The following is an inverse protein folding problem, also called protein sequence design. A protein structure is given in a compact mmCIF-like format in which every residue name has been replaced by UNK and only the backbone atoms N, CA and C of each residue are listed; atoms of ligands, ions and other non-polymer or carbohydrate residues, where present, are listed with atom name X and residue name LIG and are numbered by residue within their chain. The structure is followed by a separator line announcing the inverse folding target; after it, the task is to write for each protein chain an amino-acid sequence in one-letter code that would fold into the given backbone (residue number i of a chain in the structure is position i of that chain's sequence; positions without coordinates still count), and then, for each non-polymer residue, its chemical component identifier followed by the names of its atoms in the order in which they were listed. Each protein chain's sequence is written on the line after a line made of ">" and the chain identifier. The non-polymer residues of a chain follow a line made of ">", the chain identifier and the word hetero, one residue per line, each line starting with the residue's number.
data_IF_697822030780
#
_entry.id   IF_697822030780
#
_cell.length_a   1.000
_cell.length_b   1.000
_cell.length_c   1.000
_cell.angle_alpha   90.00
_cell.angle_beta   90.00
_cell.angle_gamma   90.00
#
_symmetry.space_group_name_H-M   'P 1'
#
loop_
_entity.id
_entity.type
_entity.pdbx_description
1 polymer ?
#
# COMPACT_ATOMS: atom_id res chain seq x y z
N UNK A 1 11.64 -12.77 -8.97
CA UNK A 1 10.75 -13.26 -8.40
C UNK A 1 9.38 -12.74 -8.61
N UNK A 2 8.60 -13.33 -9.30
CA UNK A 2 7.56 -12.68 -9.39
C UNK A 2 6.50 -12.63 -7.97
N UNK A 3 6.22 -11.42 -7.52
CA UNK A 3 4.89 -11.26 -6.70
C UNK A 3 4.02 -11.80 -6.21
N UNK A 4 3.20 -12.78 -7.20
CA UNK A 4 2.20 -13.43 -7.20
C UNK A 4 1.83 -14.39 -5.72
N UNK A 5 3.48 -14.40 -5.11
CA UNK A 5 2.95 -15.03 -3.94
C UNK A 5 2.77 -14.72 -2.47
N UNK A 6 2.76 -13.01 -2.83
CA UNK A 6 2.24 -12.16 -1.93
C UNK A 6 0.98 -11.89 -1.63
N UNK A 7 0.12 -12.07 -2.74
CA UNK A 7 -1.26 -11.97 -2.98
C UNK A 7 -1.71 -13.31 -2.42
N UNK A 8 -1.40 -14.38 -2.30
CA UNK A 8 -2.10 -15.68 -1.80
C UNK A 8 -1.92 -15.49 -0.15
N UNK A 9 -2.99 -15.14 0.53
CA UNK A 9 -2.70 -15.43 2.00
C UNK A 9 -3.75 -13.92 2.63
N UNK A 10 -3.56 -13.28 2.07
CA UNK A 10 -3.91 -11.66 3.06
C UNK A 10 -5.79 -11.67 2.82
N UNK A 11 -6.74 -12.22 3.65
CA UNK A 11 -7.80 -11.88 3.39
C UNK A 11 -7.98 -10.90 4.38
N UNK A 12 -8.20 -9.96 3.31
CA UNK A 12 -9.02 -8.60 4.17
C UNK A 12 -8.33 -7.43 3.97
N UNK A 13 -9.13 -6.10 4.20
CA UNK A 13 -8.53 -5.29 4.10
C UNK A 13 -7.44 -4.60 4.70
N UNK A 14 -7.19 -5.02 6.54
CA UNK A 14 -6.27 -4.72 7.13
C UNK A 14 -4.59 -5.37 6.05
N UNK A 15 -4.96 -6.87 5.95
CA UNK A 15 -3.63 -6.97 4.94
C UNK A 15 -3.63 -6.33 3.61
N UNK A 16 -4.18 -5.90 3.75
CA UNK A 16 -4.03 -5.46 1.91
C UNK A 16 -3.48 -4.26 2.33
N UNK A 17 -4.08 -3.56 3.28
CA UNK A 17 -3.28 -2.39 3.92
C UNK A 17 -1.49 -2.58 3.63
N UNK A 18 -1.81 -3.56 4.59
CA UNK A 18 -0.36 -3.69 5.27
C UNK A 18 0.76 -4.27 3.83
N UNK A 19 -0.10 -4.87 3.05
CA UNK A 19 0.62 -4.89 1.70
C UNK A 19 1.44 -4.30 0.52
N UNK A 20 0.31 -2.67 0.99
CA UNK A 20 0.77 -1.53 0.07
C UNK A 20 1.62 -1.15 0.88
N UNK A 21 1.56 -1.04 2.25
CA UNK A 21 2.87 -0.23 2.88
C UNK A 21 4.10 -0.70 2.40
N UNK A 22 4.16 -2.19 2.27
CA UNK A 22 5.12 -3.25 2.28
C UNK A 22 6.10 -2.78 0.66
N UNK A 23 4.97 -2.55 -0.50
CA UNK A 23 4.90 -2.21 -1.57
C UNK A 23 5.37 -0.70 -1.31
N UNK A 24 5.00 -0.20 -1.45
CA UNK A 24 5.31 1.86 -1.42
C UNK A 24 6.73 1.56 -0.33
N UNK A 25 7.41 0.77 0.97
CA UNK A 25 8.75 1.17 0.91
C UNK A 25 9.48 0.40 0.44
N UNK A 26 9.33 -0.70 -0.69
CA UNK A 26 9.93 -0.95 -1.28
C UNK A 26 10.21 -0.25 -2.33
N UNK A 27 9.46 0.62 -3.17
CA UNK A 27 9.58 1.47 -4.14
C UNK A 27 10.71 2.62 -3.66
N UNK A 28 10.50 3.06 -2.39
CA UNK A 28 11.65 4.11 -1.66
C UNK A 28 12.74 3.39 -1.53
N UNK A 29 12.95 2.87 -1.02
CA UNK A 29 14.40 1.46 -0.98
C UNK A 29 15.03 1.83 -2.19
N UNK A 30 14.22 1.57 -3.51
CA UNK A 30 15.18 1.77 -5.23
C UNK A 30 15.26 2.79 -5.55
N UNK A 31 14.76 4.30 -4.83
CA UNK A 31 14.96 5.59 -5.21
C UNK A 31 16.69 6.05 -5.10
N UNK A 32 17.24 6.35 -6.59
CA UNK A 32 18.00 7.31 -6.20
C UNK A 32 18.00 9.02 -5.54
N UNK A 33 19.27 8.88 -4.54
CA UNK A 33 19.16 10.54 -4.23
C UNK A 33 19.45 11.50 -5.23
N UNK A 34 19.18 11.69 -6.17
CA UNK A 34 19.24 13.07 -7.58
C UNK A 34 18.21 14.50 -6.71
N UNK A 35 19.39 15.92 -6.91
CA UNK A 35 18.69 16.65 -6.42
C UNK A 35 16.99 17.45 -7.23
N UNK A 36 17.50 16.97 -8.32
CA UNK A 36 15.54 16.55 -8.90
C UNK A 36 14.33 15.74 -8.19
N UNK A 37 15.18 14.80 -7.53
CA UNK A 37 13.94 13.78 -6.28
C UNK A 37 13.26 14.75 -5.59
N UNK A 38 13.89 15.30 -4.68
CA UNK A 38 13.29 16.01 -3.56
C UNK A 38 11.96 16.77 -3.18
N UNK A 39 11.19 16.88 -4.07
CA UNK A 39 10.19 17.29 -4.45
C UNK A 39 8.96 16.02 -4.17
N UNK A 40 9.51 15.38 -5.41
CA UNK A 40 8.70 14.18 -5.49
C UNK A 40 8.95 12.89 -3.95
N UNK A 41 10.18 12.79 -3.57
CA UNK A 41 10.14 12.50 -2.28
C UNK A 41 9.38 13.17 -1.09
N UNK A 42 9.32 14.07 -0.82
CA UNK A 42 8.41 14.74 -0.01
C UNK A 42 6.63 14.50 -0.40
N UNK A 43 6.37 14.44 -1.75
CA UNK A 43 5.38 14.36 -2.14
C UNK A 43 4.96 12.58 -1.67
N UNK A 44 6.23 11.66 -2.06
CA UNK A 44 5.68 10.32 -1.45
C UNK A 44 5.65 10.29 -0.02
N UNK A 45 6.34 10.88 1.11
CA UNK A 45 6.34 10.12 1.80
C UNK A 45 5.45 11.16 2.55
N UNK A 46 4.93 12.16 2.48
CA UNK A 46 3.17 12.67 2.85
C UNK A 46 2.07 12.02 2.18
N UNK A 47 2.39 11.23 1.17
CA UNK A 47 0.98 10.31 0.72
C UNK A 47 1.01 9.52 1.84
N UNK A 48 2.44 8.60 2.08
CA UNK A 48 2.36 7.63 2.78
C UNK A 48 1.99 7.50 4.21
N UNK A 49 2.44 8.79 5.00
CA UNK A 49 2.39 9.31 5.89
C UNK A 49 0.38 9.30 6.11
N UNK A 50 -0.17 9.68 5.12
CA UNK A 50 -1.53 10.05 5.18
C UNK A 50 -2.04 8.62 5.37
N UNK A 51 -1.65 7.57 4.12
CA UNK A 51 -2.30 6.34 3.80
C UNK A 51 -2.45 5.76 5.26
N UNK A 52 -1.03 5.82 6.05
CA UNK A 52 -1.07 5.34 7.45
C UNK A 52 -2.05 5.48 8.49
N UNK A 53 -2.15 7.20 8.43
CA UNK A 53 -3.08 8.17 9.20
C UNK A 53 -4.83 7.29 9.43
N UNK A 54 -4.80 7.20 7.88
CA UNK A 54 -5.71 6.52 7.54
C UNK A 54 -6.47 4.92 7.92
N UNK A 55 -5.25 4.24 8.26
CA UNK A 55 -5.25 2.81 8.30
C UNK A 55 -5.39 2.87 10.16
N UNK A 56 -4.65 3.74 10.65
CA UNK A 56 -4.78 3.75 12.33
C UNK A 56 -6.32 4.72 12.34
N UNK A 57 -7.07 5.84 11.68
CA UNK A 57 -8.12 6.10 11.75
C UNK A 57 -9.41 4.79 11.77
N UNK A 58 -9.03 4.02 11.37
CA UNK A 58 -10.25 3.06 10.88
C UNK A 58 -10.35 1.73 11.80
N UNK A 59 -8.95 1.52 12.76
CA UNK A 59 -8.39 1.09 13.17
C UNK A 59 -7.74 -0.81 12.97
N UNK A 60 -7.03 -0.29 12.13
CA UNK A 60 -6.29 -1.01 10.76
C UNK A 60 -4.31 -0.83 11.30
N UNK A 61 -3.76 -1.32 12.69
CA UNK A 61 -2.54 -1.55 12.93
C UNK A 61 -1.37 -2.67 12.60
N UNK A 62 -0.80 -2.48 11.87
CA UNK A 62 0.18 -3.42 11.48
C UNK A 62 0.07 -4.70 10.68
N UNK A 63 -1.02 -4.21 9.86
CA UNK A 63 -1.88 -5.08 9.27
C UNK A 63 -2.84 -5.90 9.92
N UNK A 64 -3.67 -5.73 10.98
CA UNK A 64 -3.89 -6.16 11.98
C UNK A 64 -5.31 -5.72 11.77
N UNK A 65 -6.55 -6.34 11.80
CA UNK A 65 -7.54 -4.85 12.57
C UNK A 65 -7.92 -5.17 13.72
N UNK A 66 -8.18 -4.34 14.56
CA UNK A 66 -8.14 -4.11 16.01
C UNK A 66 -9.76 -4.42 16.50
N UNK A 67 -9.53 -5.10 17.52
CA UNK A 67 -11.09 -5.03 18.25
C UNK A 67 -12.14 -3.87 18.06
N UNK A 68 -11.61 -2.74 18.47
CA UNK A 68 -12.44 -1.48 18.27
C UNK A 68 -11.90 -1.21 17.28
N UNK A 69 -12.38 -1.21 15.93
CA UNK A 69 -11.63 -1.27 14.70
C UNK A 69 -13.61 -0.09 14.73
N UNK A 70 -12.78 0.90 13.09
CA UNK A 70 -14.44 1.43 12.66
C UNK A 70 -15.46 0.65 12.03
N UNK A 71 -16.83 1.00 12.52
CA UNK A 71 -18.03 -0.18 12.23
C UNK A 71 -18.28 -0.40 11.05
N UNK A 72 -18.29 1.19 9.80
CA UNK A 72 -18.28 0.85 8.28
C UNK A 72 -17.20 -0.35 8.07
N UNK A 73 -15.94 -1.02 8.57
CA UNK A 73 -15.64 -1.74 8.03
C UNK A 73 -16.16 -3.75 7.87
N UNK A 74 -16.76 -3.83 9.28
CA UNK A 74 -18.06 -4.34 9.43
C UNK A 74 -19.35 -4.65 8.23
N UNK A 75 -19.23 -3.79 7.57
CA UNK A 75 -20.34 -3.52 6.33
C UNK A 75 -19.68 -3.99 5.04
N UNK A 76 -20.39 -5.02 4.62
CA UNK A 76 -19.67 -6.23 3.93
C UNK A 76 -19.24 -5.18 2.09
N UNK A 77 -20.22 -4.34 2.22
CA UNK A 77 -20.01 -3.05 0.68
C UNK A 77 -18.83 -2.72 0.72
N UNK A 78 -18.99 -1.62 1.92
CA UNK A 78 -17.66 -0.77 2.43
C UNK A 78 -16.00 -1.81 2.23
N UNK A 79 -16.32 -3.04 3.23
CA UNK A 79 -14.98 -3.78 3.58
C UNK A 79 -14.78 -4.32 1.60
N UNK A 80 -15.64 -4.90 0.83
CA UNK A 80 -15.37 -5.48 -0.22
C UNK A 80 -14.69 -4.17 -1.37
N UNK A 81 -15.42 -2.79 -1.05
CA UNK A 81 -14.92 -1.58 -1.83
C UNK A 81 -13.29 -1.14 -0.99
N UNK A 82 -13.19 -0.84 -0.31
CA UNK A 82 -11.92 -0.66 0.32
C UNK A 82 -11.21 -1.94 0.12
N UNK A 83 -11.29 -3.31 0.30
CA UNK A 83 -10.11 -4.49 -0.31
C UNK A 83 -10.04 -4.25 -1.55
N UNK A 84 -11.13 -3.90 -2.41
CA UNK A 84 -10.69 -3.47 -4.13
C UNK A 84 -9.89 -2.59 -4.16
N UNK A 85 -9.85 -1.20 -3.46
CA UNK A 85 -9.03 -0.14 -3.90
C UNK A 85 -8.06 -0.01 -3.71
N UNK A 86 -7.68 -1.01 -2.68
CA UNK A 86 -6.09 -1.20 -1.27
C UNK A 86 -5.41 -2.47 -3.07
N UNK A 87 -6.34 -3.10 -3.04
CA UNK A 87 -5.82 -4.76 -4.39
C UNK A 87 -5.44 -3.17 -5.90
N UNK A 88 -6.03 -2.60 -5.97
CA UNK A 88 -5.68 -1.97 -7.28
C UNK A 88 -4.60 -0.83 -7.05
N UNK A 89 -4.46 -0.38 -5.60
CA UNK A 89 -3.19 0.52 -5.42
C UNK A 89 -2.03 -0.60 -5.33
N UNK A 90 -1.57 -1.86 -5.00
CA UNK A 90 -1.05 -2.51 -4.94
C UNK A 90 -0.36 -2.74 -6.64
N UNK A 91 -1.42 -3.25 -7.00
CA UNK A 91 -1.13 -3.60 -8.58
C UNK A 91 -0.75 -2.30 -9.53
N UNK A 92 -0.64 -1.42 -8.93
CA UNK A 92 -0.68 -0.67 -9.63
C UNK A 92 1.23 0.32 -9.12
N UNK A 93 1.60 0.09 -8.11
CA UNK A 93 2.55 0.26 -7.70
C UNK A 93 3.49 -0.79 -8.46
N UNK A 94 2.84 -2.35 -8.44
CA UNK A 94 4.11 -3.20 -8.84
C UNK A 94 4.15 -2.94 -10.46
N UNK A 95 2.98 -2.30 -11.43
CA UNK A 95 2.81 -2.73 -12.61
C UNK A 95 4.15 -0.94 -12.89
N UNK A 96 4.02 -0.21 -12.15
CA UNK A 96 5.06 0.74 -11.92
C UNK A 96 6.78 0.46 -11.89
N UNK A 97 6.84 -0.16 -11.00
CA UNK A 97 8.34 -0.48 -10.29
C UNK A 97 8.76 -2.22 -11.66
N UNK A 98 8.02 -2.48 -12.20
CA UNK A 98 8.29 -3.17 -13.26
C UNK A 98 8.58 -2.67 -14.77
N UNK A 99 7.56 -1.37 -15.05
CA UNK A 99 7.95 -0.79 -15.94
C UNK A 99 9.58 -0.21 -15.53
N UNK A 100 9.93 0.50 -14.56
CA UNK A 100 11.15 0.80 -14.31
C UNK A 100 12.19 0.00 -14.36
N UNK A 101 12.19 -1.42 -13.86
CA UNK A 101 13.46 -1.76 -13.77
C UNK A 101 13.13 -2.25 -15.85
N UNK A 102 12.33 -2.62 -16.35
CA UNK A 102 12.35 -2.73 -17.96
C UNK A 102 12.93 -1.57 -18.98
N UNK A 103 12.93 -0.61 -18.16
CA UNK A 103 13.79 0.77 -19.21
C UNK A 103 15.11 0.89 -18.77
N UNK A 104 15.79 0.48 -17.03
CA UNK A 104 16.71 0.42 -17.11
C UNK A 104 17.51 -0.70 -17.67
N UNK A 105 17.37 -1.90 -18.20
CA UNK A 105 18.11 -3.00 -19.16
C UNK A 105 18.21 -2.35 -20.31
#
# INVERSE_FOLDING_TARGET
>A
MELAGLAVGVVGPAGLFRSCLEAVDKVQSHRSSGPDTRVLDIRFKAAKARFEQWGRGVGIKQGRLLDDHHSALDDKDISSAVSDLLHIIIKAICDASDASLRRSA
#
